data_IF_630012495024
#
_entry.id   IF_630012495024
#
_cell.length_a   1.000
_cell.length_b   1.000
_cell.length_c   1.000
_cell.angle_alpha   90.00
_cell.angle_beta   90.00
_cell.angle_gamma   90.00
#
_symmetry.space_group_name_H-M   'P 1'
#
loop_
_entity.id
_entity.type
_entity.pdbx_description
1 polymer ?
#
# COMPACT_ATOMS: atom_id res chain seq x y z
N UNK A 1 -27.17 31.49 27.68
CA UNK A 1 -26.12 31.79 27.06
C UNK A 1 -25.83 29.79 27.15
N UNK A 2 -25.33 29.46 25.86
CA UNK A 2 -25.22 28.48 25.40
C UNK A 2 -23.65 28.81 25.31
N UNK A 3 -22.71 27.76 25.28
CA UNK A 3 -21.48 28.09 25.16
C UNK A 3 -21.44 27.60 23.36
N UNK A 4 -20.62 28.89 22.08
CA UNK A 4 -20.20 28.76 20.92
C UNK A 4 -19.36 26.80 20.86
N UNK A 5 -20.53 26.17 20.34
CA UNK A 5 -19.76 24.93 19.65
C UNK A 5 -18.57 25.66 18.35
N UNK A 6 -17.52 24.85 19.17
CA UNK A 6 -15.97 25.38 18.13
C UNK A 6 -16.49 24.34 16.63
N UNK A 7 -16.02 24.72 15.86
CA UNK A 7 -16.32 24.13 14.95
C UNK A 7 -15.20 22.85 14.90
N UNK A 8 -16.07 21.43 14.63
CA UNK A 8 -15.15 20.36 14.47
C UNK A 8 -14.04 20.39 13.86
N UNK A 9 -12.95 20.79 13.13
CA UNK A 9 -11.77 20.52 11.79
C UNK A 9 -12.31 19.19 11.24
N UNK A 10 -12.89 19.38 10.30
CA UNK A 10 -12.83 18.04 9.27
C UNK A 10 -11.28 17.68 8.50
N UNK A 11 -11.34 16.47 8.54
CA UNK A 11 -10.17 15.97 7.69
C UNK A 11 -9.97 16.40 6.37
N UNK A 12 -10.37 17.43 5.98
CA UNK A 12 -10.30 17.94 4.56
C UNK A 12 -9.86 19.45 4.85
N UNK A 13 -10.31 19.98 6.06
CA UNK A 13 -9.83 21.44 6.72
C UNK A 13 -7.76 21.01 6.73
N UNK A 14 -7.95 19.84 7.45
CA UNK A 14 -6.68 19.65 7.81
C UNK A 14 -5.73 19.52 6.95
N UNK A 15 -6.64 19.08 5.64
CA UNK A 15 -5.42 18.49 4.09
C UNK A 15 -5.48 20.16 3.54
N UNK A 16 -6.45 21.37 3.62
CA UNK A 16 -6.08 22.51 3.23
C UNK A 16 -5.30 23.35 3.74
N UNK A 17 -5.18 22.97 5.20
CA UNK A 17 -4.65 24.09 5.51
C UNK A 17 -2.83 24.15 6.10
N UNK A 18 -3.09 22.56 5.73
CA UNK A 18 -1.39 22.25 5.80
C UNK A 18 -0.61 22.50 4.05
N UNK A 19 -1.00 22.77 3.38
CA UNK A 19 -0.96 22.36 1.80
C UNK A 19 -1.28 23.72 0.95
N UNK A 20 -1.38 24.33 2.26
CA UNK A 20 -1.16 26.30 1.13
C UNK A 20 0.62 26.35 1.30
N UNK A 21 1.06 25.83 0.37
CA UNK A 21 2.10 26.53 -0.76
C UNK A 21 3.94 25.21 -0.76
N UNK A 22 2.75 23.84 -0.82
CA UNK A 22 3.47 22.75 -1.36
C UNK A 22 3.23 21.96 -2.42
N UNK A 23 2.50 22.54 -3.24
CA UNK A 23 1.61 21.76 -4.63
C UNK A 23 2.92 21.62 -5.55
N UNK A 24 4.21 21.83 -5.39
CA UNK A 24 4.87 21.69 -6.36
C UNK A 24 5.60 20.15 -6.37
N UNK A 25 5.29 19.40 -7.32
CA UNK A 25 6.08 18.09 -7.40
C UNK A 25 7.56 18.10 -6.51
N UNK A 26 8.23 17.21 -5.77
CA UNK A 26 9.65 17.39 -5.47
C UNK A 26 10.08 17.32 -6.49
N UNK A 27 10.73 18.40 -6.17
CA UNK A 27 12.49 18.68 -7.15
C UNK A 27 13.40 17.66 -6.78
N UNK A 28 14.53 17.99 -7.53
CA UNK A 28 15.51 17.00 -7.60
C UNK A 28 16.43 17.39 -6.03
N UNK A 29 16.53 18.84 -5.83
CA UNK A 29 17.23 18.60 -4.57
C UNK A 29 16.48 18.59 -3.45
N UNK A 30 14.95 18.27 -3.40
CA UNK A 30 14.01 17.47 -2.38
C UNK A 30 13.98 16.02 -2.25
N UNK A 31 14.27 15.56 -3.52
CA UNK A 31 14.80 14.33 -2.94
C UNK A 31 16.36 13.99 -2.95
N UNK A 32 17.35 14.75 -3.37
CA UNK A 32 18.85 14.57 -2.70
C UNK A 32 18.72 15.18 -0.97
N UNK A 33 17.72 15.48 -0.70
CA UNK A 33 17.85 16.14 1.02
C UNK A 33 18.45 14.75 1.44
N UNK A 34 17.40 14.05 1.65
CA UNK A 34 17.62 12.46 1.96
C UNK A 34 18.76 11.44 1.53
N UNK A 35 19.81 12.08 0.79
CA UNK A 35 20.56 11.25 0.33
C UNK A 35 21.67 10.96 1.64
N UNK A 36 22.38 10.18 1.83
CA UNK A 36 23.60 9.28 2.66
C UNK A 36 24.64 9.31 1.85
N UNK A 37 26.02 10.01 2.34
CA UNK A 37 26.90 9.34 1.87
C UNK A 37 26.98 8.04 0.90
N UNK A 38 26.95 7.67 0.29
CA UNK A 38 27.12 6.12 -0.62
C UNK A 38 27.93 5.41 0.35
N UNK A 39 27.93 4.04 0.63
CA UNK A 39 27.94 3.13 1.48
C UNK A 39 29.82 3.06 0.88
N UNK A 40 30.95 3.21 1.52
CA UNK A 40 32.05 3.29 1.28
C UNK A 40 32.06 2.18 -0.04
N UNK A 41 32.86 2.20 -0.89
CA UNK A 41 32.81 1.04 -1.87
C UNK A 41 33.67 -0.11 -1.46
N UNK A 42 32.74 -0.73 -1.42
CA UNK A 42 33.22 -2.13 -0.70
C UNK A 42 34.45 -2.80 -2.21
N UNK A 43 35.46 -2.50 -1.26
CA UNK A 43 36.97 -3.02 -1.99
C UNK A 43 36.50 -4.70 -2.05
N UNK A 44 36.10 -5.79 -2.51
CA UNK A 44 35.95 -7.42 -2.54
C UNK A 44 37.46 -7.57 -2.46
N UNK A 45 37.84 -8.05 -1.02
CA UNK A 45 39.08 -8.32 -0.94
C UNK A 45 38.90 -9.60 -1.82
N UNK A 46 39.57 -9.81 -2.55
CA UNK A 46 40.26 -10.58 -3.66
C UNK A 46 40.58 -12.08 -3.29
N UNK A 47 39.79 -12.63 -2.74
CA UNK A 47 39.61 -14.08 -2.19
C UNK A 47 39.17 -15.36 -3.57
N UNK A 48 40.22 -15.31 -4.44
CA UNK A 48 39.21 -16.37 -5.28
C UNK A 48 39.54 -17.77 -4.45
N UNK A 49 38.21 -17.78 -4.30
CA UNK A 49 37.73 -19.50 -4.39
C UNK A 49 37.54 -20.25 -5.38
N UNK A 50 38.42 -21.59 -5.85
CA UNK A 50 38.26 -21.99 -6.86
C UNK A 50 37.60 -23.27 -6.83
N UNK A 51 35.98 -22.57 -7.13
CA UNK A 51 34.91 -23.55 -7.19
C UNK A 51 33.81 -22.89 -7.94
N UNK A 52 33.73 -23.58 -8.77
CA UNK A 52 32.83 -23.56 -10.05
C UNK A 52 32.79 -22.34 -10.96
N UNK A 53 33.01 -22.44 -12.05
CA UNK A 53 32.92 -20.98 -13.26
C UNK A 53 31.09 -20.86 -13.36
N UNK A 54 30.76 -19.77 -12.56
CA UNK A 54 29.76 -19.33 -13.03
C UNK A 54 29.12 -18.67 -13.96
N UNK A 55 27.80 -19.49 -14.50
CA UNK A 55 27.72 -18.84 -16.22
C UNK A 55 27.53 -17.25 -16.09
N UNK A 56 27.62 -16.72 -15.27
CA UNK A 56 27.33 -15.37 -15.41
C UNK A 56 28.64 -14.76 -15.53
N UNK A 57 29.71 -14.93 -15.04
CA UNK A 57 30.92 -14.74 -15.17
C UNK A 57 31.34 -14.67 -16.59
N UNK A 58 31.07 -15.23 -17.38
CA UNK A 58 30.88 -15.34 -19.14
C UNK A 58 30.34 -14.87 -19.85
N UNK A 59 29.01 -13.77 -18.91
CA UNK A 59 28.50 -13.06 -20.23
C UNK A 59 28.97 -11.75 -20.05
N UNK A 60 29.04 -10.60 -20.92
CA UNK A 60 29.17 -9.49 -21.60
C UNK A 60 27.90 -8.74 -20.43
N UNK A 61 28.76 -7.53 -20.39
CA UNK A 61 28.14 -6.83 -19.34
C UNK A 61 26.77 -6.44 -19.65
N UNK A 62 26.50 -5.74 -21.07
CA UNK A 62 25.07 -5.95 -21.79
C UNK A 62 24.02 -6.59 -21.23
N UNK A 63 24.49 -7.84 -21.51
CA UNK A 63 23.56 -8.91 -21.39
C UNK A 63 23.50 -8.99 -19.44
N UNK A 64 23.72 -8.67 -18.75
CA UNK A 64 23.83 -8.67 -17.00
C UNK A 64 23.32 -7.88 -16.97
N UNK A 65 23.03 -6.58 -17.67
CA UNK A 65 22.62 -5.64 -17.53
C UNK A 65 20.77 -5.69 -18.19
N UNK A 66 20.65 -6.66 -19.30
CA UNK A 66 19.48 -6.76 -19.71
C UNK A 66 18.97 -7.78 -18.89
N UNK A 67 19.40 -8.36 -18.45
CA UNK A 67 18.64 -9.55 -17.40
C UNK A 67 18.22 -8.37 -15.89
N UNK A 68 18.94 -7.85 -15.71
CA UNK A 68 18.97 -6.88 -14.50
C UNK A 68 17.97 -5.99 -14.00
N UNK A 69 17.77 -5.59 -15.25
CA UNK A 69 16.73 -4.79 -15.52
C UNK A 69 15.39 -5.47 -15.80
N UNK A 70 14.75 -6.53 -16.16
CA UNK A 70 13.83 -7.49 -16.17
C UNK A 70 13.50 -7.79 -14.55
N UNK A 71 14.60 -7.91 -13.81
CA UNK A 71 14.15 -8.30 -12.18
C UNK A 71 13.94 -6.92 -11.09
N UNK A 72 13.13 -7.54 -10.36
CA UNK A 72 12.78 -6.54 -9.44
C UNK A 72 14.34 -6.03 -8.66
N UNK A 73 14.42 -4.88 -8.49
CA UNK A 73 15.58 -4.45 -7.73
C UNK A 73 15.97 -5.36 -6.17
N UNK A 74 15.36 -5.64 -5.28
CA UNK A 74 15.33 -6.36 -4.56
C UNK A 74 16.25 -7.85 -4.60
N UNK A 75 15.56 -8.51 -5.77
CA UNK A 75 16.26 -9.63 -6.30
C UNK A 75 17.80 -9.68 -6.92
N UNK A 76 17.70 -8.56 -7.98
CA UNK A 76 19.21 -7.98 -8.40
C UNK A 76 20.25 -7.80 -7.15
N UNK A 77 19.85 -7.18 -6.12
CA UNK A 77 20.70 -7.05 -4.41
C UNK A 77 21.07 -8.88 -4.07
N UNK A 78 19.87 -9.45 -4.22
CA UNK A 78 20.33 -11.06 -3.46
C UNK A 78 21.21 -11.31 -4.49
N UNK A 79 21.13 -11.09 -5.59
CA UNK A 79 22.17 -12.18 -6.85
C UNK A 79 23.41 -12.18 -6.37
N UNK A 80 24.07 -10.79 -5.92
CA UNK A 80 25.44 -10.91 -5.47
C UNK A 80 25.64 -11.58 -4.15
N UNK A 81 24.80 -12.56 -3.84
CA UNK A 81 25.29 -13.47 -2.98
C UNK A 81 25.34 -14.97 -3.39
N UNK A 82 25.08 -14.77 -4.87
CA UNK A 82 24.65 -16.16 -5.40
C UNK A 82 25.65 -16.05 -6.40
N UNK A 83 26.20 -15.01 -6.95
CA UNK A 83 27.36 -15.05 -8.25
C UNK A 83 27.96 -13.52 -8.26
N UNK A 84 29.64 -13.84 -8.79
CA UNK A 84 30.48 -12.68 -8.41
C UNK A 84 30.52 -11.89 -9.76
N UNK A 85 29.89 -12.69 -10.99
CA UNK A 85 30.12 -12.07 -12.37
C UNK A 85 28.76 -11.08 -12.29
N UNK A 86 27.88 -10.85 -11.54
CA UNK A 86 26.88 -9.65 -11.46
C UNK A 86 27.48 -8.62 -10.24
N UNK A 87 28.47 -8.77 -10.10
CA UNK A 87 28.46 -7.37 -9.35
C UNK A 87 28.97 -6.16 -10.44
N UNK A 88 29.12 -6.35 -11.41
CA UNK A 88 29.02 -4.79 -12.03
C UNK A 88 27.87 -3.98 -12.23
N UNK A 89 27.12 -4.86 -12.10
CA UNK A 89 25.17 -4.18 -12.05
C UNK A 89 25.36 -3.07 -10.98
N UNK A 90 25.73 -3.40 -10.05
CA UNK A 90 25.51 -2.84 -8.53
C UNK A 90 26.49 -1.16 -8.77
N UNK A 91 27.24 -0.93 -9.97
CA UNK A 91 27.99 0.74 -10.11
C UNK A 91 27.19 0.62 -11.28
N UNK A 92 26.47 -0.01 -11.88
CA UNK A 92 25.76 0.75 -13.14
C UNK A 92 24.81 1.77 -13.36
N UNK A 93 25.26 3.10 -13.72
CA UNK A 93 24.56 4.20 -13.89
C UNK A 93 23.09 3.85 -14.78
N UNK A 94 23.23 2.50 -15.86
CA UNK A 94 22.21 2.80 -16.39
C UNK A 94 21.04 1.48 -15.78
N UNK A 95 21.53 0.15 -15.53
CA UNK A 95 20.57 -0.20 -14.11
C UNK A 95 19.46 0.69 -13.85
N UNK A 96 20.14 1.48 -12.36
CA UNK A 96 19.82 2.24 -11.85
C UNK A 96 18.91 3.36 -12.31
N UNK A 97 19.71 3.97 -13.34
CA UNK A 97 18.55 5.12 -14.77
C UNK A 97 17.60 4.27 -14.80
N UNK A 98 17.47 3.09 -15.00
CA UNK A 98 15.94 1.97 -15.66
C UNK A 98 14.78 1.73 -14.46
N UNK A 99 15.21 1.91 -13.15
CA UNK A 99 14.08 2.29 -12.24
C UNK A 99 13.15 3.23 -12.00
N UNK A 100 13.74 4.48 -12.86
CA UNK A 100 12.77 5.52 -12.94
C UNK A 100 11.93 5.83 -13.97
N UNK A 101 12.27 4.61 -14.97
CA UNK A 101 10.91 5.24 -15.83
C UNK A 101 9.77 4.95 -15.79
N UNK A 102 9.01 5.29 -16.35
CA UNK A 102 7.26 5.29 -15.78
C UNK A 102 6.79 4.17 -15.76
N UNK A 103 7.15 3.34 -15.99
CA UNK A 103 6.86 1.78 -15.62
C UNK A 103 7.61 0.94 -15.05
N UNK A 104 8.49 1.84 -14.15
CA UNK A 104 9.59 0.67 -13.18
C UNK A 104 9.23 1.34 -12.09
N UNK A 105 9.90 0.68 -11.00
CA UNK A 105 9.80 0.93 -9.68
C UNK A 105 9.65 1.91 -8.73
N UNK A 106 10.14 2.92 -9.53
CA UNK A 106 10.35 4.48 -9.35
C UNK A 106 9.99 5.56 -9.87
N UNK A 107 8.74 4.75 -11.09
CA UNK A 107 7.71 5.71 -12.45
C UNK A 107 7.14 6.81 -11.50
N UNK A 108 6.79 6.85 -10.35
CA UNK A 108 6.66 7.64 -9.85
C UNK A 108 6.91 8.77 -9.81
N UNK A 109 8.13 9.09 -9.50
CA UNK A 109 9.32 10.14 -9.29
C UNK A 109 9.09 10.50 -10.96
N UNK A 110 8.86 10.10 -12.04
CA UNK A 110 9.03 10.52 -13.75
C UNK A 110 8.71 11.93 -13.53
N UNK A 111 8.05 12.39 -13.26
CA UNK A 111 7.69 13.78 -13.83
C UNK A 111 9.08 14.64 -13.43
N UNK A 112 9.76 14.22 -12.08
CA UNK A 112 10.83 15.07 -11.07
C UNK A 112 12.46 14.63 -12.32
N UNK A 113 12.19 13.40 -12.96
CA UNK A 113 13.39 12.96 -13.08
C UNK A 113 13.29 13.44 -14.98
N UNK A 114 12.60 12.86 -15.71
CA UNK A 114 12.00 12.86 -16.78
C UNK A 114 13.40 14.18 -17.87
N UNK A 115 13.26 15.11 -17.07
CA UNK A 115 14.51 16.47 -17.93
C UNK A 115 15.61 15.94 -17.75
N UNK A 116 15.95 15.04 -16.95
CA UNK A 116 17.17 14.89 -16.52
C UNK A 116 17.92 13.54 -17.49
N UNK A 117 16.82 12.43 -18.06
CA UNK A 117 16.90 11.60 -18.41
C UNK A 117 17.22 11.16 -20.13
N UNK A 118 16.71 12.55 -20.52
CA UNK A 118 16.75 13.13 -22.08
C UNK A 118 17.71 13.91 -22.55
N UNK A 119 18.30 14.98 -21.47
CA UNK A 119 19.02 15.97 -21.53
C UNK A 119 20.79 15.59 -21.54
N UNK A 120 21.46 15.25 -22.94
CA UNK A 120 22.70 15.11 -22.94
C UNK A 120 23.55 16.03 -22.39
N UNK A 121 23.39 17.32 -22.46
CA UNK A 121 23.77 18.41 -21.75
C UNK A 121 24.15 19.18 -20.56
N UNK A 122 23.09 18.45 -19.18
CA UNK A 122 23.31 18.62 -18.05
C UNK A 122 24.48 18.55 -17.25
N UNK A 123 25.41 19.50 -17.00
CA UNK A 123 26.89 18.85 -16.52
C UNK A 123 26.54 18.01 -14.77
N UNK A 124 25.69 18.19 -14.54
CA UNK A 124 25.38 16.90 -13.17
C UNK A 124 24.92 15.96 -13.63
N UNK A 125 25.73 14.86 -13.99
CA UNK A 125 25.60 13.69 -14.03
C UNK A 125 25.01 13.12 -12.37
N UNK A 126 23.59 12.35 -12.32
CA UNK A 126 22.80 12.71 -11.66
C UNK A 126 23.43 10.63 -11.05
N UNK A 127 23.69 10.91 -10.17
CA UNK A 127 23.93 9.21 -9.27
C UNK A 127 22.95 8.54 -9.03
N UNK A 128 22.51 8.38 -10.08
CA UNK A 128 21.22 7.40 -9.44
C UNK A 128 20.91 6.04 -8.77
N UNK A 129 22.51 5.51 -8.32
CA UNK A 129 22.13 4.81 -7.16
C UNK A 129 22.10 5.45 -6.13
N UNK A 130 22.52 6.58 -5.64
CA UNK A 130 22.33 7.62 -4.68
C UNK A 130 20.74 7.89 -4.99
N UNK A 131 20.36 8.60 -5.97
CA UNK A 131 18.72 8.88 -6.07
C UNK A 131 18.26 7.35 -5.49
N UNK A 132 18.09 6.34 -6.38
CA UNK A 132 17.86 5.03 -5.38
C UNK A 132 17.21 4.90 -4.22
N UNK A 133 18.46 4.72 -3.43
CA UNK A 133 18.57 4.50 -2.20
C UNK A 133 18.26 5.47 -1.48
N UNK A 134 18.50 7.11 -1.61
CA UNK A 134 17.94 8.21 -1.41
C UNK A 134 15.94 8.10 -1.28
N UNK A 135 15.46 7.55 -2.47
CA UNK A 135 14.35 7.62 -2.63
C UNK A 135 13.43 6.17 -2.09
N UNK A 136 14.36 5.54 -1.17
CA UNK A 136 13.46 4.29 -0.74
C UNK A 136 13.44 4.64 0.74
N UNK A 137 14.14 5.62 1.03
CA UNK A 137 13.48 6.47 2.61
C UNK A 137 12.32 7.38 2.47
N UNK A 138 12.03 8.03 1.38
CA UNK A 138 11.22 8.91 1.41
C UNK A 138 9.47 8.76 1.86
N UNK A 139 9.95 9.08 3.55
CA UNK A 139 8.57 9.48 4.03
C UNK A 139 8.38 11.13 4.34
N UNK A 140 8.61 11.64 3.32
CA UNK A 140 8.78 12.67 2.68
C UNK A 140 7.43 13.11 2.30
N UNK A 141 6.29 13.70 3.34
CA UNK A 141 4.97 14.04 2.55
C UNK A 141 3.83 12.74 2.12
N UNK A 142 2.42 13.43 3.38
CA UNK A 142 1.25 12.45 2.94
C UNK A 142 1.30 12.29 1.01
N UNK A 143 1.54 13.64 0.54
CA UNK A 143 1.64 14.13 -1.05
C UNK A 143 2.20 13.04 -1.75
N UNK A 144 3.11 12.70 -1.46
CA UNK A 144 4.41 11.76 -2.12
C UNK A 144 3.58 9.83 -1.82
N UNK A 145 3.14 9.61 -0.64
CA UNK A 145 2.26 8.31 -1.11
C UNK A 145 1.15 8.25 -1.89
N UNK A 146 0.70 9.83 -1.77
CA UNK A 146 -0.76 9.66 -2.82
C UNK A 146 -0.03 9.24 -4.50
N UNK A 147 1.17 10.34 -4.33
CA UNK A 147 1.50 10.18 -6.32
C UNK A 147 1.52 8.83 -6.46
N UNK A 148 2.43 7.82 -5.42
CA UNK A 148 3.11 6.43 -5.46
C UNK A 148 1.58 6.12 -5.73
N UNK A 149 0.36 6.25 -4.82
CA UNK A 149 -0.75 5.10 -4.92
C UNK A 149 -1.64 5.14 -6.37
N UNK A 150 -1.47 6.90 -6.56
CA UNK A 150 -2.12 7.34 -8.20
C UNK A 150 -1.65 6.89 -9.57
N UNK A 151 -0.55 7.01 -8.93
CA UNK A 151 0.50 5.88 -10.31
C UNK A 151 0.59 4.24 -10.11
N UNK A 152 0.61 3.65 -9.00
CA UNK A 152 -0.17 2.25 -9.34
C UNK A 152 -1.34 2.21 -9.78
N UNK A 153 -2.06 2.77 -9.36
CA UNK A 153 -3.50 2.62 -9.77
C UNK A 153 -3.36 2.75 -11.29
N UNK A 154 -3.19 4.02 -11.85
CA UNK A 154 -2.90 4.12 -13.22
C UNK A 154 -2.32 2.87 -13.83
N UNK A 155 -1.17 2.28 -13.52
CA UNK A 155 -0.14 1.02 -14.24
C UNK A 155 -0.94 -0.28 -13.93
N UNK A 156 -2.15 -0.29 -12.57
CA UNK A 156 -3.10 -0.94 -12.92
C UNK A 156 -3.61 -1.49 -14.20
N UNK A 157 -4.43 -0.12 -14.31
CA UNK A 157 -5.42 0.06 -15.52
C UNK A 157 -4.50 -0.24 -17.01
N UNK A 158 -3.55 0.52 -16.69
CA UNK A 158 -2.70 0.31 -17.88
C UNK A 158 -2.75 -1.33 -18.49
N UNK A 159 -2.34 -2.17 -17.38
CA UNK A 159 -2.07 -3.51 -17.43
C UNK A 159 -3.10 -3.83 -17.66
N UNK A 160 -4.28 -3.73 -16.97
CA UNK A 160 -5.59 -4.71 -17.71
C UNK A 160 -6.36 -4.19 -18.56
N UNK A 161 -6.09 -2.94 -19.66
CA UNK A 161 -6.37 -2.49 -20.47
C UNK A 161 -5.75 -3.35 -21.70
N UNK A 162 -4.49 -3.52 -21.59
CA UNK A 162 -3.17 -4.09 -22.23
C UNK A 162 -3.91 -5.46 -22.26
N UNK A 163 -3.95 -6.25 -21.60
CA UNK A 163 -4.42 -7.45 -20.89
C UNK A 163 -5.67 -7.86 -21.99
N UNK A 164 -7.04 -6.11 -21.89
CA UNK A 164 -8.56 -6.64 -22.92
C UNK A 164 -7.91 -6.74 -23.93
N UNK A 165 -6.73 -5.81 -24.66
CA UNK A 165 -6.56 -5.85 -26.05
C UNK A 165 -5.87 -7.20 -26.66
N UNK A 166 -4.96 -7.28 -26.18
CA UNK A 166 -4.32 -8.84 -26.37
C UNK A 166 -4.97 -10.19 -26.29
N UNK A 167 -5.82 -10.10 -25.52
CA UNK A 167 -6.74 -11.34 -24.90
C UNK A 167 -6.21 -12.30 -24.05
N UNK A 168 -5.28 -11.44 -23.08
CA UNK A 168 -4.57 -12.35 -21.85
C UNK A 168 -5.44 -12.01 -20.58
N UNK A 169 -5.27 -12.79 -19.45
CA UNK A 169 -5.68 -12.48 -18.71
C UNK A 169 -5.56 -11.79 -17.85
N UNK A 170 -6.40 -10.89 -17.36
CA UNK A 170 -5.89 -9.98 -16.75
C UNK A 170 -5.59 -9.55 -15.44
N UNK A 171 -5.01 -8.55 -14.63
CA UNK A 171 -4.49 -9.11 -13.41
C UNK A 171 -5.82 -8.81 -12.51
N UNK A 172 -5.55 -9.27 -11.38
CA UNK A 172 -6.85 -8.91 -10.12
C UNK A 172 -6.66 -7.97 -9.91
N UNK A 173 -8.09 -7.87 -9.81
CA UNK A 173 -9.01 -6.89 -9.37
C UNK A 173 -9.02 -6.43 -7.49
N UNK A 174 -8.76 -5.12 -7.56
CA UNK A 174 -7.94 -5.08 -5.44
C UNK A 174 -8.64 -4.08 -4.89
N UNK A 175 -8.89 -3.91 -3.99
CA UNK A 175 -9.28 -2.83 -3.28
C UNK A 175 -8.14 -2.65 -1.67
N UNK A 176 -7.97 -1.36 -1.17
CA UNK A 176 -7.33 -0.96 -0.59
C UNK A 176 -5.82 -0.91 -1.25
N UNK A 177 -4.81 -1.12 -0.17
CA UNK A 177 -3.61 -0.61 -0.33
C UNK A 177 -2.71 -2.10 -0.58
N UNK A 178 -3.58 -2.80 -2.25
CA UNK A 178 -2.80 -4.07 -2.49
C UNK A 178 -1.83 -4.09 -3.66
N UNK A 179 -1.56 -2.86 -4.46
CA UNK A 179 -0.33 -2.79 -5.60
C UNK A 179 1.00 -2.43 -5.49
N UNK A 180 1.50 -2.43 -3.64
CA UNK A 180 3.00 -2.51 -3.76
C UNK A 180 3.40 -3.68 -4.11
N UNK A 181 2.72 -4.86 -3.55
CA UNK A 181 3.03 -6.27 -4.10
C UNK A 181 3.64 -6.49 -5.41
N UNK A 182 2.37 -5.73 -6.21
CA UNK A 182 2.37 -6.07 -7.87
C UNK A 182 3.24 -4.96 -9.00
N UNK A 183 3.27 -3.98 -8.18
CA UNK A 183 5.24 -2.65 -8.63
C UNK A 183 5.65 -2.84 -7.84
N UNK A 184 6.39 -3.73 -7.09
CA UNK A 184 7.49 -3.81 -6.09
C UNK A 184 7.95 -2.43 -5.70
N UNK A 185 7.42 -1.56 -5.14
CA UNK A 185 7.89 -0.27 -4.68
C UNK A 185 7.94 -0.50 -3.48
N UNK A 186 7.74 -1.21 -2.28
CA UNK A 186 8.00 -1.93 -1.03
C UNK A 186 8.86 -0.83 -0.36
N UNK A 187 8.71 0.07 1.14
CA UNK A 187 9.32 0.40 1.83
C UNK A 187 10.67 0.45 2.40
N UNK A 188 11.57 1.63 2.85
CA UNK A 188 12.90 0.42 3.27
C UNK A 188 12.06 0.16 4.57
N UNK A 189 12.49 -1.08 5.64
CA UNK A 189 12.29 -1.49 6.59
C UNK A 189 10.80 -2.10 7.18
N UNK A 190 10.02 -1.99 5.92
CA UNK A 190 9.36 -2.81 5.76
C UNK A 190 8.99 -3.88 5.13
N UNK A 191 8.42 -5.54 5.24
CA UNK A 191 8.14 -6.46 5.18
C UNK A 191 6.56 -6.66 4.50
N UNK A 192 6.35 -7.47 3.63
CA UNK A 192 5.58 -7.85 2.79
C UNK A 192 4.68 -9.44 3.35
N UNK A 193 3.53 -9.56 3.93
CA UNK A 193 2.97 -10.88 4.36
C UNK A 193 1.56 -11.02 3.46
N UNK A 194 1.06 -12.21 3.26
CA UNK A 194 0.42 -12.63 2.11
C UNK A 194 -0.38 -13.59 2.54
N UNK A 195 -1.85 -13.41 2.69
CA UNK A 195 -2.76 -14.94 2.97
C UNK A 195 -3.57 -14.93 1.66
N UNK A 196 -3.30 -16.52 1.46
CA UNK A 196 -4.45 -16.97 0.13
C UNK A 196 -5.74 -16.84 1.04
N UNK A 197 -6.81 -16.76 0.14
CA UNK A 197 -7.96 -17.11 0.45
C UNK A 197 -8.72 -18.18 -0.52
N UNK A 198 -8.48 -19.29 -0.78
CA UNK A 198 -8.80 -20.23 -1.28
C UNK A 198 -9.79 -21.29 -0.58
N UNK A 199 -10.07 -21.19 0.69
CA UNK A 199 -11.18 -21.54 1.30
C UNK A 199 -12.75 -20.32 1.92
N UNK A 200 -13.41 -20.40 2.30
CA UNK A 200 -14.34 -19.76 2.91
C UNK A 200 -13.76 -19.07 4.42
N UNK A 201 -13.95 -17.90 4.61
CA UNK A 201 -13.01 -17.52 6.22
C UNK A 201 -14.78 -17.48 7.01
N UNK A 202 -14.32 -17.88 8.34
CA UNK A 202 -15.68 -18.21 8.82
C UNK A 202 -15.21 -17.40 9.92
N UNK A 203 -14.28 -16.78 10.64
CA UNK A 203 -13.78 -16.02 11.35
C UNK A 203 -12.77 -15.02 11.53
N UNK A 204 -12.51 -13.75 11.31
CA UNK A 204 -11.67 -12.99 11.68
C UNK A 204 -11.18 -12.22 12.96
N UNK A 205 -9.99 -12.78 13.56
CA UNK A 205 -9.55 -12.31 14.62
C UNK A 205 -8.37 -10.95 14.33
N UNK A 206 -8.88 -9.43 14.57
CA UNK A 206 -8.28 -8.08 14.66
C UNK A 206 -7.11 -7.95 15.76
N UNK A 207 -5.95 -7.82 16.11
CA UNK A 207 -4.95 -7.46 17.05
C UNK A 207 -4.69 -5.98 16.89
N UNK A 208 -5.37 -5.34 17.93
CA UNK A 208 -5.00 -3.75 18.11
C UNK A 208 -4.35 -3.94 19.06
N UNK A 209 -3.19 -2.82 19.36
CA UNK A 209 -2.55 -2.05 21.38
C UNK A 209 -2.44 -0.52 20.69
N UNK A 210 -1.98 0.13 21.73
CA UNK A 210 -1.39 0.97 21.83
C UNK A 210 -0.15 1.09 22.66
N UNK A 211 1.38 1.45 21.83
CA UNK A 211 2.31 1.12 22.90
C UNK A 211 2.95 2.32 23.40
N UNK A 212 2.57 3.50 22.63
CA UNK A 212 2.94 4.77 22.81
C UNK A 212 2.26 5.32 21.59
N UNK A 213 0.95 6.11 22.19
CA UNK A 213 -0.08 6.83 21.53
C UNK A 213 0.21 7.08 19.72
N UNK A 214 0.06 6.88 18.94
CA UNK A 214 -1.74 6.05 18.88
C UNK A 214 -1.90 4.52 18.56
N UNK A 215 -2.98 4.17 18.54
CA UNK A 215 -3.56 2.40 17.89
C UNK A 215 -3.21 2.32 17.23
N UNK A 216 -2.36 1.47 16.99
CA UNK A 216 -2.07 0.30 16.04
C UNK A 216 -2.72 -1.08 15.80
N UNK A 217 -3.35 -1.24 14.52
CA UNK A 217 -4.11 -2.82 14.41
C UNK A 217 -2.17 -3.54 13.80
N UNK A 218 -1.97 -4.49 14.71
CA UNK A 218 -1.02 -5.39 14.57
C UNK A 218 -0.97 -6.76 13.75
N UNK A 219 -2.28 -7.07 13.95
CA UNK A 219 -2.17 -8.22 13.20
C UNK A 219 -3.66 -8.86 12.56
N UNK A 220 -3.74 -9.49 11.82
CA UNK A 220 -5.22 -10.50 11.89
C UNK A 220 -4.98 -11.67 11.36
N UNK A 221 -6.16 -12.31 11.65
CA UNK A 221 -5.89 -14.34 11.46
C UNK A 221 -7.65 -14.30 11.17
N UNK A 222 -7.15 -15.33 10.06
CA UNK A 222 -8.08 -15.92 9.18
C UNK A 222 -8.50 -17.33 9.53
N UNK A 223 -9.89 -17.67 10.06
CA UNK A 223 -9.88 -18.99 10.68
C UNK A 223 -10.60 -19.50 9.02
N UNK A 224 -10.55 -20.47 8.55
CA UNK A 224 -10.94 -20.80 7.45
C UNK A 224 -12.15 -22.48 7.76
N UNK A 225 -12.88 -22.57 7.29
CA UNK A 225 -14.09 -23.90 7.69
C UNK A 225 -12.82 -24.68 7.22
N UNK A 226 -12.43 -25.54 6.33
CA UNK A 226 -11.81 -26.59 5.60
C UNK A 226 -10.25 -26.74 5.78
N UNK A 227 -9.53 -25.82 6.42
CA UNK A 227 -7.56 -25.84 6.36
C UNK A 227 -7.77 -24.80 7.96
N UNK A 228 -6.13 -24.85 8.30
CA UNK A 228 -5.41 -24.21 9.18
C UNK A 228 -5.77 -23.23 9.46
N UNK A 229 -5.78 -21.99 9.95
CA UNK A 229 -5.96 -20.79 10.34
C UNK A 229 -4.90 -19.93 9.36
N UNK A 230 -4.60 -19.54 9.14
CA UNK A 230 -3.74 -18.08 8.63
C UNK A 230 -3.71 -16.88 9.27
N UNK A 231 -2.22 -16.08 9.11
CA UNK A 231 -1.75 -14.58 9.87
C UNK A 231 -1.26 -13.86 9.08
N UNK A 232 -1.20 -12.71 8.97
CA UNK A 232 -0.54 -11.32 9.00
C UNK A 232 -0.46 -10.96 9.87
N UNK A 233 0.98 -10.36 10.28
CA UNK A 233 1.62 -9.62 11.39
C UNK A 233 1.36 -10.78 12.63
N UNK A 234 0.68 -9.87 14.18
CA UNK A 234 1.00 -11.00 15.03
C UNK A 234 0.05 -10.15 16.30
N UNK A 235 -0.35 -11.08 17.52
CA UNK A 235 -0.86 -10.71 18.45
C UNK A 235 -0.22 -10.40 19.40
N UNK A 236 -0.13 -9.85 20.24
CA UNK A 236 0.78 -9.96 21.68
C UNK A 236 0.44 -10.68 23.13
N UNK A 237 1.15 -11.29 23.18
CA UNK A 237 0.78 -12.21 24.50
C UNK A 237 0.18 -11.86 25.77
N UNK A 238 -1.19 -12.12 26.19
CA UNK A 238 -1.55 -11.64 27.24
C UNK A 238 -2.72 -10.39 26.88
N UNK A 239 -2.87 -10.05 25.37
CA UNK A 239 -4.30 -9.48 25.07
C UNK A 239 -5.55 -10.28 25.51
N UNK A 240 -6.10 -9.00 25.24
CA UNK A 240 -7.60 -9.57 26.01
C UNK A 240 -8.26 -9.61 25.09
N UNK A 241 -8.52 -11.06 25.06
CA UNK A 241 -9.36 -11.62 24.13
C UNK A 241 -10.92 -11.05 24.26
N UNK A 242 -11.21 -10.75 23.04
CA UNK A 242 -13.08 -10.62 23.44
C UNK A 242 -13.89 -11.07 21.88
N UNK A 243 -15.04 -11.12 21.94
CA UNK A 243 -15.69 -11.22 20.36
C UNK A 243 -16.43 -9.86 20.24
N UNK A 244 -16.53 -9.91 18.86
CA UNK A 244 -16.97 -8.77 18.63
C UNK A 244 -18.29 -8.27 18.64
N UNK A 245 -18.79 -9.12 19.45
CA UNK A 245 -20.23 -8.27 20.02
C UNK A 245 -19.85 -7.87 21.48
N UNK A 246 -18.87 -8.22 21.63
CA UNK A 246 -18.40 -7.80 23.65
C UNK A 246 -17.73 -6.74 22.90
N UNK A 247 -16.74 -6.65 22.04
CA UNK A 247 -15.97 -5.26 21.54
C UNK A 247 -17.40 -4.45 21.12
N UNK A 248 -18.48 -4.70 20.48
CA UNK A 248 -19.12 -3.36 20.03
C UNK A 248 -19.69 -2.72 21.46
N UNK A 249 -20.03 -3.78 22.44
CA UNK A 249 -20.98 -3.06 23.36
C UNK A 249 -20.38 -2.47 24.42
N UNK A 250 -19.03 -2.45 24.38
CA UNK A 250 -18.10 -2.39 25.66
C UNK A 250 -17.87 -0.85 25.69
N UNK A 251 -18.31 -0.02 26.59
CA UNK A 251 -17.85 1.41 26.52
C UNK A 251 -16.47 1.56 26.91
N UNK A 252 -15.96 0.59 27.89
CA UNK A 252 -14.27 0.51 28.27
C UNK A 252 -13.40 0.36 27.58
N UNK A 253 -13.86 -0.27 25.87
CA UNK A 253 -12.51 -0.55 24.76
C UNK A 253 -11.42 0.19 24.81
N UNK A 254 -11.38 1.40 25.05
CA UNK A 254 -10.19 1.82 24.77
C UNK A 254 -9.16 1.97 25.67
N UNK A 255 -10.07 1.67 27.36
CA UNK A 255 -8.98 1.03 28.34
C UNK A 255 -8.10 -0.01 27.74
N UNK A 256 -8.47 -1.20 26.77
CA UNK A 256 -7.55 -2.41 26.55
C UNK A 256 -6.67 -1.98 25.75
N UNK A 257 -7.54 -0.92 24.65
CA UNK A 257 -5.84 -0.91 24.17
C UNK A 257 -4.93 -0.39 24.38
N UNK A 258 -4.60 -0.15 25.33
CA UNK A 258 -3.19 -0.15 25.79
C UNK A 258 -2.45 -1.74 26.11
N UNK A 259 -0.95 -1.25 26.32
CA UNK A 259 -0.11 -3.10 26.47
C UNK A 259 -0.72 -4.12 27.05
N UNK A 260 -1.51 -4.94 26.86
CA UNK A 260 -0.92 -5.56 25.75
C UNK A 260 -1.69 -5.59 24.99
N UNK A 261 -2.74 -4.41 24.68
CA UNK A 261 -3.84 -4.22 23.82
C UNK A 261 -4.75 -5.67 23.82
N UNK A 262 -5.49 -5.87 22.77
CA UNK A 262 -6.94 -6.80 22.74
C UNK A 262 -6.56 -7.30 21.26
N UNK A 263 -7.22 -8.93 21.71
CA UNK A 263 -7.50 -9.58 20.63
C UNK A 263 -9.08 -9.36 20.18
N UNK A 264 -9.49 -9.39 19.17
CA UNK A 264 -11.47 -9.24 18.80
C UNK A 264 -11.24 -10.05 17.80
N UNK A 265 -12.06 -11.13 17.72
CA UNK A 265 -12.48 -11.92 17.55
C UNK A 265 -13.94 -12.30 16.26
N UNK A 266 -14.42 -11.65 15.09
CA UNK A 266 -15.43 -11.56 14.54
C UNK A 266 -16.24 -12.49 13.39
N UNK A 267 -17.01 -13.19 13.80
CA UNK A 267 -18.05 -14.25 13.25
C UNK A 267 -18.25 -13.13 11.24
N UNK A 268 -18.31 -14.16 10.66
CA UNK A 268 -18.43 -14.04 9.07
C UNK A 268 -19.20 -14.79 8.29
N UNK A 269 -20.02 -14.38 7.82
CA UNK A 269 -20.72 -15.48 6.61
C UNK A 269 -19.89 -15.34 5.37
N UNK A 270 -19.62 -14.40 4.72
CA UNK A 270 -18.64 -14.48 3.89
C UNK A 270 -17.49 -12.87 4.24
N UNK A 271 -16.48 -13.39 3.48
CA UNK A 271 -15.60 -11.69 3.63
C UNK A 271 -15.54 -11.02 2.10
N UNK A 272 -16.21 -9.79 1.70
CA UNK A 272 -15.76 -8.98 0.48
C UNK A 272 -14.97 -7.96 0.71
N UNK A 273 -14.37 -7.44 1.53
CA UNK A 273 -13.82 -6.86 2.02
C UNK A 273 -13.32 -6.06 3.21
N UNK A 274 -12.10 -5.49 3.35
CA UNK A 274 -11.20 -5.30 4.56
C UNK A 274 -11.25 -3.59 3.89
N UNK A 275 -11.08 -2.79 4.63
CA UNK A 275 -11.18 -1.20 5.14
C UNK A 275 -10.01 -0.94 5.97
N UNK A 276 -8.64 -0.26 5.57
CA UNK A 276 -8.13 0.42 6.87
C UNK A 276 -8.41 2.16 6.83
N UNK A 277 -8.34 2.15 8.00
CA UNK A 277 -8.12 3.84 8.32
C UNK A 277 -6.86 3.91 9.11
N UNK A 278 -6.45 4.13 7.60
CA UNK A 278 -4.60 4.76 7.98
C UNK A 278 -4.44 6.02 9.05
N UNK A 279 -3.19 6.20 9.90
CA UNK A 279 -2.48 7.32 9.97
C UNK A 279 -1.56 7.88 9.77
N UNK A 280 -0.25 8.91 9.46
CA UNK A 280 1.00 8.71 9.38
C UNK A 280 2.26 7.63 9.75
N UNK A 281 1.48 6.84 10.30
CA UNK A 281 2.17 6.08 11.07
C UNK A 281 2.54 4.11 10.93
N UNK A 282 1.12 4.33 10.25
CA UNK A 282 0.35 2.69 10.12
C UNK A 282 -1.12 2.65 10.47
N UNK A 283 -2.05 1.86 10.48
CA UNK A 283 -2.99 1.35 10.35
C UNK A 283 -3.90 1.59 11.74
N UNK A 284 -4.93 2.54 12.01
CA UNK A 284 -5.14 2.43 13.43
C UNK A 284 -6.40 1.66 13.42
N UNK A 285 -6.95 1.57 12.42
CA UNK A 285 -8.43 0.62 12.45
C UNK A 285 -8.63 -0.11 11.36
N UNK A 286 -9.38 -1.52 11.32
CA UNK A 286 -9.45 -2.20 10.17
C UNK A 286 -11.29 -2.46 10.73
N UNK A 287 -11.97 -2.26 9.10
CA UNK A 287 -12.89 -2.63 9.00
C UNK A 287 -13.45 -3.75 8.43
N UNK A 288 -14.36 -4.99 8.33
CA UNK A 288 -14.71 -5.73 8.06
C UNK A 288 -15.70 -5.99 6.95
N UNK A 289 -15.77 -5.85 6.04
CA UNK A 289 -16.98 -6.07 4.75
C UNK A 289 -17.35 -7.41 4.43
N UNK A 290 -18.48 -7.67 5.37
CA UNK A 290 -19.39 -9.28 4.84
C UNK A 290 -20.21 -8.94 3.89
N UNK A 291 -20.54 -10.72 3.56
CA UNK A 291 -21.42 -10.45 2.51
C UNK A 291 -22.66 -10.20 2.55
N UNK A 292 -23.18 -9.32 1.80
CA UNK A 292 -24.56 -8.87 2.01
C UNK A 292 -25.72 -9.48 1.54
N UNK A 293 -26.66 -9.89 1.53
CA UNK A 293 -27.36 -11.11 0.79
C UNK A 293 -28.39 -9.84 0.13
N UNK A 294 -28.93 -9.04 0.41
CA UNK A 294 -29.84 -7.47 0.06
C UNK A 294 -29.54 -6.48 0.60
N UNK A 295 -30.22 -5.16 -0.21
CA UNK A 295 -29.97 -4.35 0.18
C UNK A 295 -31.00 -3.43 1.17
N UNK A 296 -32.18 -4.28 1.64
CA UNK A 296 -32.40 -3.73 2.23
C UNK A 296 -32.27 -3.84 4.38
N UNK A 297 -31.26 -5.63 4.26
CA UNK A 297 -30.64 -5.86 5.41
C UNK A 297 -29.62 -5.12 5.51
N UNK A 298 -28.92 -4.26 4.85
CA UNK A 298 -28.19 -3.26 4.97
C UNK A 298 -27.99 -2.11 5.58
N UNK A 299 -29.60 -1.56 5.91
CA UNK A 299 -29.93 -0.17 6.70
C UNK A 299 -29.68 0.09 7.76
N UNK A 300 -29.79 -1.52 8.80
CA UNK A 300 -29.15 -1.40 10.11
C UNK A 300 -28.44 -2.23 10.48
N UNK A 301 -27.40 -2.16 9.94
CA UNK A 301 -26.28 -3.15 9.99
C UNK A 301 -24.94 -2.62 9.95
N UNK A 302 -24.04 -2.49 11.38
CA UNK A 302 -22.96 -1.72 11.47
C UNK A 302 -21.93 -3.16 10.18
N UNK A 303 -20.71 -2.07 10.20
CA UNK A 303 -19.26 -3.04 9.49
C UNK A 303 -18.49 -3.13 10.96
N UNK A 304 -17.72 -4.45 10.97
CA UNK A 304 -17.32 -4.36 12.47
C UNK A 304 -15.84 -3.70 12.62
N UNK A 305 -15.65 -2.80 13.20
CA UNK A 305 -14.35 -2.37 13.21
C UNK A 305 -13.90 -2.55 14.61
N UNK A 306 -12.61 -2.90 14.52
CA UNK A 306 -11.26 -2.70 15.77
C UNK A 306 -10.32 -1.56 15.17
N UNK A 307 -9.95 -0.74 16.49
CA UNK A 307 -8.77 -0.34 16.91
C UNK A 307 -9.52 0.83 17.15
N UNK A 308 -8.90 2.37 17.20
CA UNK A 308 -8.94 3.37 17.33
C UNK A 308 -10.36 4.12 16.14
N UNK A 309 -11.96 3.54 16.64
CA UNK A 309 -12.64 4.27 16.01
C UNK A 309 -13.85 4.77 16.60
N UNK A 310 -14.18 6.08 16.52
CA UNK A 310 -15.37 6.72 16.46
C UNK A 310 -16.28 6.78 15.72
N UNK A 311 -16.12 6.61 14.44
CA UNK A 311 -16.72 6.31 13.14
C UNK A 311 -17.66 4.81 12.84
N UNK A 312 -18.31 4.88 13.50
CA UNK A 312 -19.43 3.83 13.21
C UNK A 312 -19.80 3.79 11.82
N UNK A 313 -19.70 2.94 10.91
CA UNK A 313 -19.96 2.75 9.20
C UNK A 313 -20.95 2.15 9.10
N UNK A 314 -21.92 2.43 8.58
CA UNK A 314 -23.02 1.90 8.25
C UNK A 314 -22.95 0.84 6.78
N UNK A 315 -23.78 -0.40 6.90
CA UNK A 315 -23.12 -1.47 5.95
C UNK A 315 -23.61 -0.51 4.47
N UNK A 316 -24.68 0.28 4.46
CA UNK A 316 -24.89 0.62 3.83
C UNK A 316 -24.20 1.62 2.95
N UNK A 317 -22.90 2.33 3.85
CA UNK A 317 -22.21 3.51 3.27
C UNK A 317 -20.86 2.77 2.36
N UNK A 318 -21.18 1.39 2.47
CA UNK A 318 -20.18 1.11 1.90
C UNK A 318 -20.14 0.94 0.37
N UNK A 319 -18.85 1.37 -0.17
CA UNK A 319 -19.19 1.53 -1.72
C UNK A 319 -18.70 0.29 -2.62
N UNK A 320 -19.39 0.37 -3.49
CA UNK A 320 -19.00 -0.91 -4.43
C UNK A 320 -17.29 -1.37 -4.77
N UNK A 321 -17.05 0.49 -4.49
CA UNK A 321 -15.16 0.29 -4.90
C UNK A 321 -13.98 -0.14 -3.52
N UNK A 322 -14.91 -0.75 -2.70
CA UNK A 322 -14.08 -1.41 -1.41
C UNK A 322 -14.77 -2.69 -1.44
N UNK A 323 -15.52 -3.54 -2.16
CA UNK A 323 -15.81 -4.71 -2.53
C UNK A 323 -15.58 -5.89 -3.17
N UNK A 324 -15.03 -6.55 -2.89
CA UNK A 324 -14.80 -8.07 -4.11
C UNK A 324 -15.75 -8.77 -4.04
N UNK A 325 -16.27 -9.32 -5.65
CA UNK A 325 -16.97 -10.76 -5.28
C UNK A 325 -16.52 -11.99 -5.18
N UNK A 326 -15.18 -12.14 -4.87
CA UNK A 326 -14.46 -12.83 -4.27
C UNK A 326 -12.84 -12.07 -3.97
N UNK A 327 -13.04 -12.53 -2.89
CA UNK A 327 -11.42 -12.08 -2.25
C UNK A 327 -10.61 -13.11 -2.43
N UNK A 328 -9.24 -13.70 -3.43
CA UNK A 328 -8.87 -14.37 -3.73
C UNK A 328 -7.15 -14.07 -2.71
N UNK A 329 -6.58 -13.14 -2.50
CA UNK A 329 -5.39 -13.20 -1.48
C UNK A 329 -6.00 -11.73 -0.54
N UNK A 330 -5.19 -11.76 0.85
CA UNK A 330 -4.71 -10.54 1.40
C UNK A 330 -3.61 -10.88 1.80
N UNK A 331 -3.17 -9.00 1.36
CA UNK A 331 -1.82 -8.26 1.71
C UNK A 331 -1.65 -7.46 2.34
N UNK A 332 -1.07 -7.81 3.26
CA UNK A 332 -0.34 -6.09 4.33
C UNK A 332 1.03 -6.44 4.39
N UNK A 333 1.38 -5.04 4.32
CA UNK A 333 3.23 -4.13 4.92
C UNK A 333 2.79 -4.13 5.93
N UNK A 334 4.23 -4.67 6.75
CA UNK A 334 4.69 -4.57 8.15
C UNK A 334 5.80 -3.98 8.33
N UNK A 335 5.43 -3.07 9.14
CA UNK A 335 7.21 -3.16 10.10
C UNK A 335 7.73 -3.84 10.51
N UNK A 336 8.86 -3.49 11.68
CA UNK A 336 9.06 -4.52 12.93
C UNK A 336 7.84 -4.76 14.33
N UNK A 337 6.73 -3.52 14.31
CA UNK A 337 5.69 -3.36 15.43
C UNK A 337 4.62 -3.44 14.89
N UNK A 338 4.58 -3.12 13.80
CA UNK A 338 2.46 -2.77 13.38
C UNK A 338 2.39 -2.96 11.68
N UNK A 339 1.20 -3.28 11.28
CA UNK A 339 0.57 -2.61 9.98
C UNK A 339 0.91 -1.60 9.84
N UNK A 340 1.74 -1.54 8.64
CA UNK A 340 1.78 0.17 8.06
C UNK A 340 0.68 0.35 7.03
N UNK A 341 0.20 -0.83 5.97
CA UNK A 341 -0.29 -0.52 4.97
C UNK A 341 -1.70 -2.27 5.14
N UNK A 342 -2.77 -2.59 4.38
CA UNK A 342 -3.60 -3.40 3.91
C UNK A 342 -4.39 -3.57 2.84
N UNK A 343 -4.15 -4.21 1.91
CA UNK A 343 -5.26 -4.19 0.98
C UNK A 343 -5.42 -5.87 -0.04
N UNK A 344 -6.60 -6.18 -0.62
CA UNK A 344 -7.35 -7.08 -0.67
C UNK A 344 -7.20 -7.58 -2.56
N UNK A 345 -6.93 -8.62 -2.92
CA UNK A 345 -6.83 -9.37 -4.58
C UNK A 345 -8.27 -9.54 -4.75
N UNK A 346 -8.77 -10.09 -5.84
CA UNK A 346 -9.63 -10.65 -6.05
C UNK A 346 -10.67 -10.50 -7.15
N UNK A 347 -11.72 -10.95 -7.69
CA UNK A 347 -12.39 -11.16 -9.19
C UNK A 347 -13.79 -9.90 -8.28
N UNK A 348 -13.87 -9.30 -9.61
CA UNK A 348 -15.46 -8.36 -9.66
C UNK A 348 -15.80 -8.66 -10.60
N UNK A 349 -16.69 -9.31 -10.95
CA UNK A 349 -17.00 -9.08 -12.43
C UNK A 349 -18.33 -7.65 -12.63
N UNK A 350 -18.49 -6.92 -11.46
CA UNK A 350 -19.33 -5.50 -11.30
C UNK A 350 -18.12 -4.64 -11.37
N UNK A 351 -18.44 -3.80 -12.84
CA UNK A 351 -17.83 -2.85 -12.28
C UNK A 351 -18.88 -2.14 -11.78
N UNK A 352 -18.14 -1.42 -10.87
CA UNK A 352 -18.53 -0.33 -9.92
C UNK A 352 -20.37 -0.04 -10.55
N UNK A 353 -21.34 -0.53 -9.47
CA UNK A 353 -22.71 -0.71 -10.14
C UNK A 353 -22.49 1.09 -10.47
N UNK A 354 -22.98 1.05 -11.79
CA UNK A 354 -23.56 2.37 -12.37
C UNK A 354 -24.68 3.62 -11.93
N UNK A 355 -23.67 3.93 -10.84
CA UNK A 355 -24.56 4.88 -9.99
C UNK A 355 -25.85 5.32 -10.79
N UNK A 356 -26.86 5.19 -10.37
CA UNK A 356 -28.23 6.16 -10.89
C UNK A 356 -27.44 7.17 -11.37
N UNK A 357 -28.26 8.51 -12.52
CA UNK A 357 -27.43 9.48 -13.08
C UNK A 357 -26.99 10.12 -12.21
N UNK A 358 -28.21 10.35 -11.33
CA UNK A 358 -28.57 11.50 -10.19
C UNK A 358 -27.49 11.26 -8.94
N UNK A 359 -27.16 10.46 -8.77
CA UNK A 359 -26.55 9.62 -7.52
C UNK A 359 -24.84 10.11 -8.17
N UNK A 360 -24.16 9.81 -9.23
CA UNK A 360 -22.91 10.70 -9.88
C UNK A 360 -22.91 11.75 -10.07
N UNK A 361 -24.05 12.32 -10.38
CA UNK A 361 -24.10 13.77 -10.35
C UNK A 361 -23.96 14.18 -9.15
N UNK A 362 -24.69 14.19 -8.07
CA UNK A 362 -24.76 14.13 -6.79
C UNK A 362 -22.90 14.47 -6.30
N UNK A 363 -22.48 13.03 -6.50
CA UNK A 363 -21.07 12.83 -5.61
C UNK A 363 -19.71 13.87 -6.84
N UNK A 364 -20.61 13.91 -7.71
CA UNK A 364 -19.35 14.69 -9.10
C UNK A 364 -19.74 16.29 -7.74
N UNK A 365 -20.23 16.27 -7.82
CA UNK A 365 -21.24 17.94 -7.34
C UNK A 365 -20.47 17.97 -5.99
N UNK A 366 -20.65 17.34 -4.88
CA UNK A 366 -20.44 17.16 -3.81
C UNK A 366 -18.72 17.06 -3.63
N UNK A 367 -18.12 16.28 -4.87
CA UNK A 367 -16.19 15.86 -4.55
C UNK A 367 -16.11 17.84 -5.24
N UNK A 368 -16.66 18.22 -6.35
CA UNK A 368 -16.58 19.56 -6.28
C UNK A 368 -16.18 20.78 -5.43
N UNK A 369 -17.64 20.72 -4.95
CA UNK A 369 -17.48 21.81 -3.60
C UNK A 369 -16.48 21.92 -2.59
N UNK A 370 -15.71 20.24 -2.63
CA UNK A 370 -14.67 19.95 -1.49
C UNK A 370 -13.36 20.16 -2.12
N UNK A 371 -13.73 20.90 -3.45
CA UNK A 371 -11.91 20.54 -4.77
C UNK A 371 -11.35 19.36 -4.52
N UNK A 372 -12.26 18.26 -4.47
CA UNK A 372 -11.14 16.97 -4.90
C UNK A 372 -11.46 17.10 -5.92
N UNK A 373 -12.17 17.13 -6.86
CA UNK A 373 -12.35 17.48 -8.63
C UNK A 373 -12.49 18.73 -8.97
N UNK A 374 -11.16 19.03 -9.94
CA UNK A 374 -11.07 20.20 -10.73
C UNK A 374 -12.61 20.88 -11.05
N UNK A 375 -12.60 21.88 -10.89
CA UNK A 375 -13.84 22.66 -11.33
C UNK A 375 -14.21 22.38 -12.86
N UNK A 376 -13.40 22.68 -13.57
CA UNK A 376 -13.28 22.49 -14.90
C UNK A 376 -13.26 21.45 -15.54
N UNK A 377 -13.10 20.01 -14.42
CA UNK A 377 -13.30 18.84 -15.44
C UNK A 377 -14.69 18.42 -15.28
N UNK A 378 -15.08 18.58 -17.08
CA UNK A 378 -16.58 18.32 -17.20
C UNK A 378 -16.51 16.67 -17.22
N UNK A 379 -17.38 15.75 -16.29
CA UNK A 379 -17.24 14.51 -16.67
C UNK A 379 -18.52 13.80 -16.91
N UNK A 380 -18.33 13.78 -18.45
CA UNK A 380 -19.57 13.52 -18.94
C UNK A 380 -20.47 12.17 -18.89
#
# INVERSE_FOLDING_TARGET
>A
MVPDDEPVDTVLDAVDGKFQGHLDHPNLDDLRRFARAPPRPWCPVVRSSPLAKHHFDSLPLEIIEMIAVMLPTRDVLSLRQVSRGVAPIFASSNFWKTRFYLNDERGFLWPAVRDFMGAANRQEEIDWRLLYHSTSQLNCSTWLLLERKIWEALRWLRDTALALAYGTPRPPDYRGMALHHYHNTLIRGTHLETVSIDSPVRQVAISAHSDISPVHVTGLEFFFKDRPKASLGYTLLGAKEMSGEEYRDDESVQEYLEYPGIRVTVDLEDLRGIIALPTSSGIQSVLLVPSFPKPKDLQNRYVYSVGHTNTQMRASDVSPAQTLEQITQVVAVLDNRKMIDIGVWGRSSRRCPTWPKGVRKRLIKDYKKVNMIPAELELK
#
